data_IF_346929964323
#
_entry.id   IF_346929964323
#
_cell.length_a   1.000
_cell.length_b   1.000
_cell.length_c   1.000
_cell.angle_alpha   90.00
_cell.angle_beta   90.00
_cell.angle_gamma   90.00
#
_symmetry.space_group_name_H-M   'P 1'
#
loop_
_entity.id
_entity.type
_entity.pdbx_description
1 polymer ?
#
# COMPACT_ATOMS: atom_id res chain seq x y z
N UNK A 1 3.93 -2.86 -26.48
CA UNK A 1 2.69 -3.67 -25.15
C UNK A 1 3.45 -4.49 -24.81
N UNK A 2 4.88 -3.88 -23.56
CA UNK A 2 5.21 -4.49 -22.64
C UNK A 2 5.28 -3.75 -21.45
N UNK A 3 4.47 -3.70 -20.79
CA UNK A 3 3.78 -2.74 -19.68
C UNK A 3 3.77 -3.89 -19.00
N UNK A 4 3.66 -4.90 -18.92
CA UNK A 4 3.38 -6.12 -18.06
C UNK A 4 4.61 -7.04 -17.89
N UNK A 5 5.72 -6.63 -18.41
CA UNK A 5 6.84 -7.96 -18.73
C UNK A 5 8.34 -6.95 -18.32
N UNK A 6 7.96 -6.06 -17.35
CA UNK A 6 9.48 -5.50 -16.81
C UNK A 6 9.49 -5.73 -15.11
N UNK A 7 10.20 -5.58 -15.07
CA UNK A 7 10.44 -6.46 -13.31
C UNK A 7 9.96 -4.95 -12.62
N UNK A 8 9.75 -3.95 -12.86
CA UNK A 8 9.30 -3.02 -12.35
C UNK A 8 7.81 -2.60 -12.52
N UNK A 9 7.04 -3.13 -13.27
CA UNK A 9 6.11 -3.02 -13.34
C UNK A 9 4.89 -4.14 -12.49
N UNK A 10 6.32 -5.42 -12.26
CA UNK A 10 5.73 -6.31 -11.21
C UNK A 10 5.67 -5.71 -10.12
N UNK A 11 6.46 -5.52 -9.80
CA UNK A 11 7.12 -4.15 -8.22
C UNK A 11 5.41 -3.35 -8.07
N UNK A 12 5.16 -2.23 -9.29
CA UNK A 12 3.96 -1.77 -9.37
C UNK A 12 3.30 -2.39 -8.78
N UNK A 13 2.48 -3.34 -9.87
CA UNK A 13 1.41 -4.34 -9.57
C UNK A 13 1.23 -5.09 -7.89
N UNK A 14 2.40 -5.42 -7.69
CA UNK A 14 2.55 -6.46 -6.08
C UNK A 14 2.12 -4.89 -5.17
N UNK A 15 2.64 -4.12 -4.91
CA UNK A 15 3.03 -2.66 -4.37
C UNK A 15 1.06 -2.43 -4.47
N UNK A 16 0.43 -2.10 -5.42
CA UNK A 16 -1.22 -1.85 -5.70
C UNK A 16 -1.56 -2.86 -5.15
N UNK A 17 -1.78 -4.22 -5.69
CA UNK A 17 -1.95 -5.50 -4.41
C UNK A 17 -2.03 -5.21 -3.30
N UNK A 18 -1.12 -5.23 -2.76
CA UNK A 18 -0.68 -5.28 -1.05
C UNK A 18 -1.55 -4.07 -0.80
N UNK A 19 -1.72 -2.80 -0.81
CA UNK A 19 -2.17 -1.60 -0.43
C UNK A 19 -3.98 -1.76 -0.99
N UNK A 20 -4.63 -2.70 -2.02
CA UNK A 20 -5.67 -2.67 -2.06
C UNK A 20 -6.41 -3.62 -1.43
N UNK A 21 -5.53 -4.55 -1.13
CA UNK A 21 -6.30 -5.93 -0.31
C UNK A 21 -6.45 -5.46 1.14
N UNK A 22 -5.99 -4.20 1.99
CA UNK A 22 -6.32 -4.23 2.94
C UNK A 22 -7.27 -3.59 3.19
N UNK A 23 -8.46 -2.95 2.46
CA UNK A 23 -9.91 -2.56 2.12
C UNK A 23 -10.79 -3.75 1.97
N UNK A 24 -10.35 -4.48 0.45
CA UNK A 24 -11.12 -6.02 0.89
C UNK A 24 -11.16 -6.71 1.89
N UNK A 25 -10.08 -6.68 3.07
CA UNK A 25 -9.72 -7.51 4.50
C UNK A 25 -10.71 -7.02 5.05
N UNK A 26 -10.47 -6.15 5.07
CA UNK A 26 -11.96 -4.82 6.64
C UNK A 26 -13.64 -5.24 5.58
N UNK A 27 -13.36 -4.70 4.84
CA UNK A 27 -14.74 -5.25 3.96
C UNK A 27 -15.56 -6.70 4.53
N UNK A 28 -14.54 -7.37 3.88
CA UNK A 28 -15.25 -9.18 4.52
C UNK A 28 -15.30 -9.28 6.11
N UNK A 29 -14.13 -8.34 6.83
CA UNK A 29 -14.48 -8.26 8.66
C UNK A 29 -15.86 -7.73 8.56
N UNK A 30 -16.24 -6.45 7.93
CA UNK A 30 -17.53 -5.88 8.25
C UNK A 30 -18.39 -6.55 8.00
N UNK A 31 -18.23 -7.10 6.56
CA UNK A 31 -19.62 -8.19 6.16
C UNK A 31 -19.99 -8.97 7.11
N UNK A 32 -18.90 -9.74 7.78
CA UNK A 32 -19.15 -11.09 8.53
C UNK A 32 -19.60 -10.44 9.66
N UNK A 33 -19.07 -9.51 9.95
CA UNK A 33 -19.46 -8.94 11.51
C UNK A 33 -21.50 -8.54 11.47
N UNK A 34 -21.44 -7.87 10.36
CA UNK A 34 -23.34 -7.67 10.47
C UNK A 34 -24.47 -8.99 10.11
N UNK A 35 -23.20 -9.63 9.57
CA UNK A 35 -23.94 -10.85 9.20
C UNK A 35 -24.14 -11.71 11.09
N UNK A 36 -23.08 -11.50 11.61
CA UNK A 36 -23.37 -12.20 12.68
C UNK A 36 -24.65 -11.47 13.13
N UNK A 37 -24.29 -10.08 13.26
CA UNK A 37 -26.08 -9.09 14.11
C UNK A 37 -27.27 -9.58 13.47
N UNK A 38 -27.20 -9.88 11.94
CA UNK A 38 -28.55 -10.56 11.49
C UNK A 38 -28.78 -11.70 12.40
N UNK A 39 -27.87 -12.20 12.16
CA UNK A 39 -28.14 -13.81 12.75
C UNK A 39 -28.73 -13.76 13.94
N UNK A 40 -27.83 -12.82 14.60
CA UNK A 40 -28.49 -12.76 16.94
C UNK A 40 -30.37 -12.16 16.40
N UNK A 41 -30.52 -10.85 15.82
CA UNK A 41 -31.49 -10.38 15.29
C UNK A 41 -32.78 -11.47 15.25
N UNK A 42 -32.39 -11.98 14.53
CA UNK A 42 -33.41 -13.67 14.18
C UNK A 42 -33.66 -14.25 15.01
N UNK A 43 -32.36 -14.88 15.94
CA UNK A 43 -32.44 -15.73 17.35
C UNK A 43 -33.61 -14.90 18.28
N UNK A 44 -33.18 -13.75 18.20
CA UNK A 44 -34.06 -13.07 19.38
C UNK A 44 -35.29 -12.64 19.13
N UNK A 45 -35.62 -12.32 17.56
CA UNK A 45 -36.88 -12.31 17.17
C UNK A 45 -38.07 -13.57 17.53
N UNK A 46 -37.21 -14.90 16.88
CA UNK A 46 -37.66 -16.42 17.42
C UNK A 46 -37.83 -16.65 18.60
N UNK A 47 -36.80 -15.83 19.40
CA UNK A 47 -37.40 -16.02 21.23
C UNK A 47 -38.01 -15.52 21.71
N UNK A 48 -38.77 -14.44 21.17
CA UNK A 48 -39.48 -13.61 21.40
C UNK A 48 -40.97 -14.18 21.08
N UNK A 49 -41.27 -15.09 20.18
CA UNK A 49 -42.37 -15.45 19.79
C UNK A 49 -43.00 -14.75 18.18
N UNK A 50 -41.88 -14.22 17.81
CA UNK A 50 -42.76 -13.34 16.52
C UNK A 50 -42.50 -15.09 15.20
N UNK A 51 -43.23 -15.18 15.12
CA UNK A 51 -43.44 -16.31 13.84
C UNK A 51 -42.89 -15.69 12.77
N UNK A 52 -41.14 -16.15 12.51
CA UNK A 52 -40.71 -16.04 11.86
C UNK A 52 -40.48 -17.45 10.81
N UNK A 53 -41.00 -18.02 9.91
CA UNK A 53 -41.01 -19.05 8.99
C UNK A 53 -38.92 -19.36 8.67
N UNK A 54 -38.64 -20.07 8.53
CA UNK A 54 -37.22 -20.18 7.73
C UNK A 54 -37.28 -19.53 6.83
N UNK A 55 -38.17 -19.52 5.56
CA UNK A 55 -38.58 -18.45 4.74
C UNK A 55 -38.32 -16.83 4.94
N UNK A 56 -39.08 -16.81 6.13
CA UNK A 56 -38.90 -14.87 6.51
C UNK A 56 -37.75 -14.46 6.80
N UNK A 57 -36.58 -15.78 7.34
CA UNK A 57 -35.40 -14.94 7.39
C UNK A 57 -34.97 -15.15 5.93
N UNK A 58 -34.74 -16.00 4.68
CA UNK A 58 -34.46 -15.76 3.79
C UNK A 58 -34.68 -13.88 3.29
N UNK A 59 -36.45 -13.70 3.32
CA UNK A 59 -36.55 -12.48 2.75
C UNK A 59 -36.16 -11.60 3.70
N UNK A 60 -35.72 -11.63 5.07
CA UNK A 60 -35.22 -10.68 6.02
C UNK A 60 -33.46 -10.45 5.17
N UNK A 61 -33.06 -11.24 4.86
CA UNK A 61 -32.07 -11.46 4.40
C UNK A 61 -31.62 -10.81 2.76
N UNK A 62 -32.37 -11.22 2.40
CA UNK A 62 -33.05 -10.40 0.91
C UNK A 62 -32.84 -8.97 1.25
N UNK A 63 -33.82 -8.83 1.68
CA UNK A 63 -34.33 -7.53 1.85
C UNK A 63 -33.32 -6.43 2.46
N UNK A 64 -32.37 -6.81 3.34
CA UNK A 64 -31.29 -5.98 3.88
C UNK A 64 -29.83 -6.22 2.46
N UNK A 65 -30.08 -7.14 1.99
CA UNK A 65 -28.76 -7.24 0.73
C UNK A 65 -29.32 -6.49 -0.47
N UNK A 66 -30.58 -6.39 -0.84
CA UNK A 66 -31.13 -5.81 -1.70
C UNK A 66 -30.75 -4.36 -1.74
N UNK A 67 -31.10 -3.62 -0.80
CA UNK A 67 -30.39 -2.45 0.04
C UNK A 67 -29.32 -1.73 -0.57
N UNK A 68 -28.19 -2.69 -0.51
CA UNK A 68 -26.49 -2.89 -0.69
C UNK A 68 -26.40 -2.94 -1.77
N UNK A 69 -27.16 -4.01 -2.96
CA UNK A 69 -26.61 -3.75 -4.16
C UNK A 69 -26.60 -2.87 -4.83
N UNK A 70 -27.09 -1.55 -4.73
CA UNK A 70 -26.74 -0.24 -5.63
C UNK A 70 -25.81 0.05 -4.66
N UNK A 71 -24.57 -0.42 -3.46
CA UNK A 71 -23.55 0.40 -3.39
C UNK A 71 -22.47 -0.51 -3.86
N UNK A 72 -22.74 -2.21 -4.33
CA UNK A 72 -21.63 -2.70 -5.51
C UNK A 72 -20.69 -1.73 -6.19
N UNK A 73 -21.49 -1.23 -7.00
CA UNK A 73 -20.39 -0.31 -7.78
C UNK A 73 -19.59 0.85 -7.25
N UNK A 74 -20.21 1.56 -6.30
CA UNK A 74 -19.50 2.30 -5.57
C UNK A 74 -18.26 1.42 -4.90
N UNK A 75 -18.50 0.13 -4.10
CA UNK A 75 -16.90 -0.08 -3.80
C UNK A 75 -16.13 -0.56 -4.46
N UNK A 76 -16.30 -0.84 -5.99
CA UNK A 76 -15.74 -1.85 -7.07
C UNK A 76 -15.28 -0.59 -7.47
N UNK A 77 -15.47 0.73 -8.05
CA UNK A 77 -14.91 2.08 -8.10
C UNK A 77 -13.87 2.70 -6.92
N UNK A 78 -14.37 2.34 -5.88
CA UNK A 78 -13.32 2.61 -4.68
C UNK A 78 -12.11 1.63 -4.79
N UNK A 79 -12.28 0.24 -4.56
CA UNK A 79 -11.32 -0.49 -4.92
C UNK A 79 -10.40 -0.38 -6.35
N UNK A 80 -10.62 -0.37 -7.28
CA UNK A 80 -10.11 0.43 -8.67
C UNK A 80 -9.20 1.73 -8.30
N UNK A 81 -10.05 2.64 -7.89
CA UNK A 81 -9.16 3.71 -7.24
C UNK A 81 -8.08 3.67 -6.64
N UNK A 82 -8.14 2.93 -5.48
CA UNK A 82 -6.72 2.51 -4.51
C UNK A 82 -6.18 2.10 -5.28
N UNK A 83 -6.68 0.99 -5.83
CA UNK A 83 -5.26 0.26 -6.85
C UNK A 83 -4.22 1.07 -7.69
N UNK A 84 -5.23 2.29 -7.93
CA UNK A 84 -4.06 2.76 -8.85
C UNK A 84 -3.64 4.17 -8.14
N UNK A 85 -3.92 4.13 -7.07
CA UNK A 85 -3.04 5.08 -5.81
C UNK A 85 -1.99 3.92 -5.60
N UNK A 86 -2.39 2.74 -5.12
CA UNK A 86 -1.06 1.70 -4.86
C UNK A 86 -0.06 1.77 -6.38
N UNK A 87 -0.08 2.08 -7.49
CA UNK A 87 0.51 2.18 -8.66
C UNK A 87 1.26 3.39 -8.54
N UNK A 88 0.73 4.56 -8.43
CA UNK A 88 1.42 5.96 -8.02
C UNK A 88 2.42 5.68 -7.19
N UNK A 89 1.82 5.25 -5.84
CA UNK A 89 2.63 5.55 -4.54
C UNK A 89 4.23 4.29 -5.26
N UNK A 90 3.75 3.34 -5.87
CA UNK A 90 4.94 2.71 -6.41
C UNK A 90 6.10 3.26 -7.18
N UNK A 91 5.37 4.30 -8.17
CA UNK A 91 5.85 5.02 -9.32
C UNK A 91 6.79 6.34 -8.51
N UNK A 92 6.36 6.61 -7.26
CA UNK A 92 7.22 7.60 -6.29
C UNK A 92 8.47 6.39 -5.50
N UNK A 93 8.13 5.83 -4.96
CA UNK A 93 9.20 4.57 -4.69
C UNK A 93 10.23 4.57 -5.82
N UNK A 94 10.08 4.21 -6.72
CA UNK A 94 10.94 3.72 -7.88
C UNK A 94 11.28 5.07 -8.47
N UNK A 95 11.17 6.38 -8.76
CA UNK A 95 12.09 7.22 -8.54
C UNK A 95 13.41 7.60 -8.94
N UNK A 96 13.91 7.43 -7.35
CA UNK A 96 15.26 7.31 -7.23
C UNK A 96 16.18 6.37 -8.50
N UNK A 97 15.48 5.24 -8.56
CA UNK A 97 16.04 3.97 -9.52
C UNK A 97 15.95 5.17 -10.54
N UNK A 98 15.38 5.80 -11.22
CA UNK A 98 14.89 6.52 -12.26
C UNK A 98 15.87 7.55 -12.68
N UNK A 99 15.61 8.05 -12.06
CA UNK A 99 16.88 9.46 -11.89
C UNK A 99 18.25 8.80 -11.82
N UNK A 100 18.94 7.35 -11.15
CA UNK A 100 20.03 7.02 -11.54
C UNK A 100 20.32 6.42 -12.82
N UNK A 101 19.46 6.03 -13.50
CA UNK A 101 19.62 5.46 -14.44
C UNK A 101 19.43 6.72 -15.34
N UNK A 102 19.06 7.71 -15.65
CA UNK A 102 18.98 8.68 -16.49
C UNK A 102 20.62 8.98 -16.41
N UNK A 103 20.81 9.36 -14.70
CA UNK A 103 22.49 9.75 -14.61
C UNK A 103 23.63 9.01 -15.35
N UNK A 104 23.12 7.80 -15.58
CA UNK A 104 24.45 6.47 -15.95
C UNK A 104 23.87 6.16 -17.69
N UNK A 105 23.07 6.66 -18.40
CA UNK A 105 22.53 7.13 -19.44
C UNK A 105 23.45 8.44 -20.20
N UNK A 106 23.20 9.55 -19.01
CA UNK A 106 23.91 10.76 -19.57
C UNK A 106 25.34 10.50 -19.35
N UNK A 107 25.95 9.88 -18.56
CA UNK A 107 27.62 9.60 -18.46
C UNK A 107 28.00 8.41 -19.72
N UNK A 108 26.85 7.71 -20.25
CA UNK A 108 27.29 6.66 -21.05
C UNK A 108 27.42 7.56 -22.46
N UNK A 109 26.89 8.92 -22.68
CA UNK A 109 26.53 9.51 -23.84
C UNK A 109 27.83 10.57 -23.74
N UNK A 110 28.58 10.35 -22.56
CA UNK A 110 29.55 11.42 -22.78
C UNK A 110 29.22 13.23 -22.22
N UNK A 111 27.64 13.39 -21.88
CA UNK A 111 27.17 14.25 -20.92
C UNK A 111 27.94 14.46 -19.54
N UNK A 112 28.01 15.49 -19.60
CA UNK A 112 28.08 16.34 -17.73
C UNK A 112 26.19 16.08 -17.47
N UNK A 113 26.17 15.50 -16.30
CA UNK A 113 25.15 15.33 -15.75
C UNK A 113 24.24 16.38 -15.43
N UNK A 114 23.80 16.83 -16.14
CA UNK A 114 22.87 18.02 -15.91
C UNK A 114 21.53 17.86 -15.10
N UNK A 115 21.18 16.97 -14.51
CA UNK A 115 19.72 16.67 -14.01
C UNK A 115 19.84 17.38 -12.91
N UNK A 116 18.52 18.14 -13.47
CA UNK A 116 18.33 19.51 -12.01
C UNK A 116 17.84 18.73 -10.74
N UNK A 117 18.56 17.87 -10.39
CA UNK A 117 18.07 17.53 -8.98
C UNK A 117 18.02 18.39 -7.81
N UNK A 118 16.80 18.12 -7.22
CA UNK A 118 16.06 19.18 -6.23
C UNK A 118 17.20 19.23 -4.92
N UNK A 119 17.33 20.03 -4.17
CA UNK A 119 18.40 20.05 -3.41
C UNK A 119 17.84 19.05 -2.75
N UNK A 120 16.61 18.98 -2.16
CA UNK A 120 16.20 17.61 -0.66
C UNK A 120 16.66 16.36 -1.30
N UNK A 121 16.71 16.16 -3.33
CA UNK A 121 16.58 14.94 -3.74
C UNK A 121 18.23 14.99 -3.68
N UNK A 122 19.18 15.36 -3.34
CA UNK A 122 20.93 15.70 -3.62
C UNK A 122 21.21 14.94 -2.40
N UNK A 123 20.48 14.69 -1.64
CA UNK A 123 20.93 14.02 -0.14
C UNK A 123 20.60 12.14 -0.33
N UNK A 124 19.81 12.48 -1.22
CA UNK A 124 19.50 10.41 -1.73
C UNK A 124 20.77 9.58 -2.05
N UNK A 125 20.90 8.30 -1.07
CA UNK A 125 21.91 7.75 -1.80
C UNK A 125 22.03 7.79 -2.51
N UNK A 126 21.09 7.63 -3.47
CA UNK A 126 21.26 6.93 -4.95
C UNK A 126 21.64 8.04 -5.89
N UNK A 127 21.60 8.84 -5.67
CA UNK A 127 21.81 10.23 -6.35
C UNK A 127 23.14 10.65 -5.98
N UNK A 128 23.69 10.69 -5.05
CA UNK A 128 25.29 10.70 -4.46
C UNK A 128 26.39 9.65 -5.12
N UNK A 129 25.42 8.44 -5.50
CA UNK A 129 25.82 7.50 -6.07
C UNK A 129 25.81 7.76 -7.30
N UNK A 130 25.16 8.11 -8.17
CA UNK A 130 24.96 8.62 -9.45
C UNK A 130 26.53 9.94 -9.84
N UNK A 131 26.55 10.40 -8.62
CA UNK A 131 27.11 11.85 -8.86
C UNK A 131 29.01 10.99 -8.55
N UNK A 132 29.20 10.33 -8.14
CA UNK A 132 30.54 9.39 -7.46
C UNK A 132 30.65 8.71 -9.31
N UNK A 133 29.35 7.31 -9.60
CA UNK A 133 30.23 7.58 -10.64
C UNK A 133 30.40 8.15 -11.91
N UNK A 134 30.08 9.49 -11.98
CA UNK A 134 30.80 10.63 -12.69
C UNK A 134 31.85 10.49 -12.68
N UNK A 135 32.30 11.08 -10.85
CA UNK A 135 33.44 11.43 -11.11
C UNK A 135 34.59 10.43 -11.13
N UNK A 136 33.97 9.23 -11.16
CA UNK A 136 35.14 8.05 -10.99
C UNK A 136 35.46 7.61 -12.50
N UNK A 137 34.58 7.71 -13.65
CA UNK A 137 34.32 7.94 -14.62
C UNK A 137 35.40 9.09 -15.36
N UNK A 138 34.94 10.05 -14.93
CA UNK A 138 36.12 11.38 -14.87
C UNK A 138 37.66 11.00 -15.03
N UNK A 139 37.93 11.00 -13.36
CA UNK A 139 39.18 10.50 -12.99
C UNK A 139 39.97 9.01 -13.87
N UNK A 140 39.03 8.49 -13.77
CA UNK A 140 39.91 7.08 -14.67
C UNK A 140 40.31 7.19 -16.26
N UNK A 141 39.47 8.11 -16.73
CA UNK A 141 39.76 8.79 -18.44
C UNK A 141 40.83 9.73 -18.10
N UNK A 142 41.44 10.48 -17.13
CA UNK A 142 42.64 11.27 -16.53
C UNK A 142 43.57 10.20 -15.68
N UNK A 143 43.83 9.14 -15.75
CA UNK A 143 44.47 8.02 -15.39
C UNK A 143 45.10 8.87 -13.50
N UNK A 144 44.02 9.04 -12.80
CA UNK A 144 43.84 9.67 -11.38
C UNK A 144 43.13 8.51 -10.65
N UNK A 145 43.70 8.42 -9.55
CA UNK A 145 43.75 7.60 -8.39
C UNK A 145 42.05 8.18 -7.93
N UNK A 146 41.15 7.47 -7.95
CA UNK A 146 39.69 8.08 -7.23
C UNK A 146 39.54 7.15 -5.93
N UNK A 147 39.78 8.18 -4.11
CA UNK A 147 39.48 7.75 -3.20
C UNK A 147 37.93 7.35 -3.38
N UNK A 148 37.39 6.46 -3.17
CA UNK A 148 35.44 6.20 -2.86
C UNK A 148 35.16 7.20 -1.29
N UNK A 149 34.45 8.66 -1.35
CA UNK A 149 33.92 9.33 -0.52
C UNK A 149 33.53 8.48 0.83
N UNK A 150 34.21 9.02 1.71
CA UNK A 150 33.80 8.72 3.19
C UNK A 150 32.27 8.63 3.78
N UNK A 151 31.38 9.46 2.97
CA UNK A 151 30.10 9.33 3.09
C UNK A 151 29.08 7.89 2.65
N UNK A 152 29.99 7.17 1.67
CA UNK A 152 29.54 6.21 0.61
C UNK A 152 30.42 4.81 1.74
N UNK A 153 31.63 5.24 1.63
CA UNK A 153 32.34 3.83 2.97
C UNK A 153 31.88 3.70 3.90
N UNK A 154 30.81 4.99 4.99
CA UNK A 154 30.66 4.28 6.11
C UNK A 154 29.12 3.92 6.22
N UNK A 155 28.69 3.49 4.64
CA UNK A 155 27.35 2.92 5.06
C UNK A 155 27.83 1.07 4.81
N UNK A 156 27.59 0.93 6.16
CA UNK A 156 27.54 -0.07 6.60
C UNK A 156 26.07 -1.75 6.39
N UNK A 157 24.75 -0.63 6.43
CA UNK A 157 23.87 -1.46 6.07
C UNK A 157 22.66 -0.27 5.52
N UNK A 158 21.91 -0.99 5.25
CA UNK A 158 19.91 -0.21 4.89
C UNK A 158 20.49 1.11 5.58
N UNK A 159 20.59 2.29 4.68
CA UNK A 159 20.22 3.43 5.65
C UNK A 159 18.63 3.80 5.40
N UNK A 160 18.04 4.29 6.71
CA UNK A 160 16.39 5.24 6.25
C UNK A 160 16.84 6.73 5.47
N UNK A 161 16.53 7.10 4.42
CA UNK A 161 16.23 8.46 4.36
C UNK A 161 14.70 8.60 4.76
N UNK A 162 14.86 9.73 6.03
CA UNK A 162 14.18 9.84 7.18
C UNK A 162 12.76 11.06 6.33
N UNK A 163 13.36 11.49 5.31
CA UNK A 163 12.65 12.03 4.57
C UNK A 163 11.78 11.91 3.54
N UNK A 164 11.85 10.82 2.96
CA UNK A 164 11.18 9.82 2.76
C UNK A 164 9.99 8.71 2.80
N UNK A 165 10.73 8.88 3.84
CA UNK A 165 9.88 7.91 4.91
C UNK A 165 9.02 8.00 5.47
N UNK A 166 8.89 9.59 5.89
CA UNK A 166 7.66 10.74 6.26
C UNK A 166 7.27 11.17 5.22
N UNK A 167 7.28 11.11 4.32
CA UNK A 167 6.65 11.42 3.01
C UNK A 167 5.81 10.48 2.27
N UNK A 168 6.04 9.19 2.37
CA UNK A 168 5.52 7.55 2.20
C UNK A 168 4.65 7.51 3.20
N UNK A 169 4.51 7.61 4.92
CA UNK A 169 3.95 7.18 5.70
C UNK A 169 2.95 8.54 5.62
N UNK A 170 2.79 9.80 5.35
CA UNK A 170 1.59 10.79 5.26
C UNK A 170 0.76 10.21 3.59
N UNK A 171 1.30 9.62 2.51
CA UNK A 171 0.48 9.37 2.03
C UNK A 171 -0.27 8.12 2.04
N UNK A 172 0.51 7.27 3.03
CA UNK A 172 -0.47 6.00 3.67
C UNK A 172 -1.49 6.14 4.91
N UNK A 173 -0.65 7.38 5.37
CA UNK A 173 -2.10 7.83 6.40
C UNK A 173 -3.08 8.50 5.37
N UNK A 174 -2.98 8.93 4.44
CA UNK A 174 -4.04 9.80 3.56
C UNK A 174 -5.33 8.87 3.24
N UNK A 175 -4.26 6.97 2.62
CA UNK A 175 -5.26 6.35 2.15
C UNK A 175 -6.03 5.65 3.13
N UNK A 176 -5.26 5.28 4.41
CA UNK A 176 -5.89 4.81 5.76
C UNK A 176 -6.94 5.37 5.96
N UNK A 177 -6.79 6.62 5.72
CA UNK A 177 -7.88 7.60 6.68
C UNK A 177 -9.32 7.79 5.65
N UNK A 178 -9.07 7.69 4.11
CA UNK A 178 -10.04 7.36 2.85
C UNK A 178 -10.56 6.00 3.19
N UNK A 179 -9.90 5.18 3.25
CA UNK A 179 -10.45 3.71 3.99
C UNK A 179 -11.02 3.84 5.24
N UNK A 180 -11.06 4.60 5.86
CA UNK A 180 -11.79 4.19 7.72
C UNK A 180 -12.94 4.79 7.08
N UNK A 181 -13.02 6.08 6.42
CA UNK A 181 -14.32 6.69 6.09
C UNK A 181 -15.13 6.01 4.96
N UNK A 182 -14.60 5.57 4.82
CA UNK A 182 -15.45 4.30 3.91
C UNK A 182 -16.15 3.13 4.06
N UNK A 183 -15.51 2.89 5.23
CA UNK A 183 -15.34 1.68 5.47
C UNK A 183 -17.06 2.02 6.72
N UNK A 184 -16.48 3.46 7.64
CA UNK A 184 -17.40 4.02 8.53
C UNK A 184 -18.71 3.99 7.56
N UNK A 185 -18.88 5.08 6.36
CA UNK A 185 -20.15 5.16 6.08
C UNK A 185 -20.75 3.91 5.55
N UNK A 186 -20.30 3.03 4.95
CA UNK A 186 -20.64 2.04 4.40
C UNK A 186 -21.40 0.84 5.35
N UNK A 187 -20.74 0.93 6.21
CA UNK A 187 -20.96 -0.23 7.35
C UNK A 187 -22.56 0.90 8.34
N UNK A 188 -22.85 2.22 8.96
CA UNK A 188 -23.59 2.53 9.23
C UNK A 188 -24.47 2.20 8.26
N UNK A 189 -24.55 2.27 6.85
CA UNK A 189 -25.50 2.73 5.94
C UNK A 189 -26.23 0.75 6.02
N UNK A 190 -25.81 0.06 6.03
CA UNK A 190 -26.00 -1.43 6.43
C UNK A 190 -26.53 -1.53 7.69
N UNK A 191 -26.02 -1.46 8.89
CA UNK A 191 -27.03 -1.02 9.66
C UNK A 191 -28.13 -0.40 9.67
N UNK A 192 -27.98 0.86 9.62
CA UNK A 192 -29.66 1.52 9.09
C UNK A 192 -30.18 0.51 8.30
N UNK A 193 -30.06 -0.24 7.34
CA UNK A 193 -31.04 -0.91 6.91
C UNK A 193 -31.18 -2.35 7.86
N UNK A 194 -30.53 -3.10 8.48
CA UNK A 194 -30.97 -3.97 9.39
C UNK A 194 -31.56 -3.64 10.16
N UNK A 195 -31.92 -2.11 10.74
CA UNK A 195 -32.88 -1.58 12.53
C UNK A 195 -34.03 -1.17 11.12
N UNK A 196 -34.00 -1.09 9.66
CA UNK A 196 -35.52 -0.84 9.32
C UNK A 196 -36.02 -1.65 9.07
N UNK A 197 -35.15 -2.82 8.89
CA UNK A 197 -35.79 -3.64 7.93
C UNK A 197 -36.55 -4.70 9.69
N UNK A 198 -35.97 -4.72 10.85
CA UNK A 198 -36.15 -5.15 11.59
C UNK A 198 -37.41 -4.35 12.15
N UNK A 199 -37.69 -3.20 12.21
CA UNK A 199 -38.62 -2.37 12.77
C UNK A 199 -40.02 -2.64 12.11
N UNK A 200 -39.38 -3.00 10.76
CA UNK A 200 -40.64 -3.24 10.09
C UNK A 200 -41.10 -4.53 10.05
N UNK A 201 -40.55 -5.41 10.32
CA UNK A 201 -41.14 -6.83 10.73
C UNK A 201 -42.05 -6.80 11.97
N UNK A 202 -41.57 -6.00 12.98
CA UNK A 202 -41.97 -5.79 14.31
C UNK A 202 -43.70 -4.96 13.93
N UNK A 203 -43.58 -3.71 13.20
CA UNK A 203 -45.02 -3.29 13.50
C UNK A 203 -46.26 -4.51 12.70
N UNK A 204 -45.51 -5.26 12.09
CA UNK A 204 -46.73 -6.62 11.07
C UNK A 204 -46.84 -7.56 12.14
N UNK A 205 -46.24 -7.06 13.42
CA UNK A 205 -46.79 -8.03 14.73
C UNK A 205 -46.91 -7.49 16.05
N UNK A 206 -47.98 -7.51 16.48
CA UNK A 206 -49.15 -6.31 17.52
C UNK A 206 -48.98 -6.19 18.47
N UNK A 207 -47.80 -6.67 19.40
CA UNK A 207 -47.61 -6.66 21.20
C UNK A 207 -47.26 -5.25 21.49
N UNK A 208 -47.17 -4.58 22.43
CA UNK A 208 -46.68 -3.74 22.86
C UNK A 208 -46.30 -4.01 24.06
N UNK A 209 -45.93 -4.95 24.19
CA UNK A 209 -44.65 -5.56 25.46
C UNK A 209 -43.60 -5.75 25.20
N UNK A 210 -43.75 -6.08 23.55
CA UNK A 210 -42.36 -6.66 22.97
C UNK A 210 -41.53 -5.00 22.38
N UNK A 211 -42.44 -4.07 22.82
CA UNK A 211 -41.95 -2.59 22.48
C UNK A 211 -40.73 -2.36 23.32
N UNK A 212 -40.71 -2.36 24.39
CA UNK A 212 -39.51 -1.62 25.47
C UNK A 212 -38.51 -2.04 25.76
N UNK A 213 -38.88 -3.66 25.21
CA UNK A 213 -37.61 -4.66 25.45
C UNK A 213 -36.71 -4.71 24.19
N UNK A 214 -37.49 -4.47 23.24
CA UNK A 214 -36.80 -4.20 22.17
C UNK A 214 -35.86 -3.00 21.62
N UNK A 215 -36.38 -1.69 21.73
CA UNK A 215 -35.74 -0.78 22.39
C UNK A 215 -34.68 -0.56 22.95
N UNK A 216 -34.42 -1.23 23.84
CA UNK A 216 -33.07 -1.70 24.71
C UNK A 216 -32.34 -2.49 24.19
N UNK A 217 -32.84 -3.45 22.86
CA UNK A 217 -31.81 -4.28 22.42
C UNK A 217 -31.41 -3.78 21.22
N UNK A 218 -32.03 -2.79 20.42
CA UNK A 218 -31.28 -1.96 19.43
C UNK A 218 -30.35 -0.55 19.83
N UNK A 219 -30.70 -0.18 20.72
CA UNK A 219 -30.14 0.88 21.42
C UNK A 219 -28.78 0.07 21.90
N UNK A 220 -29.10 -1.61 22.18
CA UNK A 220 -27.68 -1.73 22.81
C UNK A 220 -26.65 -2.78 21.65
N UNK A 221 -27.17 -2.48 20.45
CA UNK A 221 -26.73 -2.84 18.90
C UNK A 221 -26.20 -1.84 18.18
N UNK A 222 -26.32 -1.01 18.74
CA UNK A 222 -25.92 0.92 18.30
C UNK A 222 -24.24 0.68 19.05
N UNK A 223 -24.03 0.88 20.22
CA UNK A 223 -22.87 0.17 20.71
C UNK A 223 -21.60 -1.17 20.12
N UNK A 224 -22.86 -2.18 19.49
CA UNK A 224 -21.83 -3.22 19.05
C UNK A 224 -21.41 -2.29 17.58
N UNK A 225 -22.03 -2.18 16.77
CA UNK A 225 -21.54 -1.71 15.57
C UNK A 225 -20.50 -0.59 15.96
N UNK A 226 -19.89 0.12 16.72
CA UNK A 226 -19.43 0.92 17.14
C UNK A 226 -17.39 0.12 17.14
N UNK A 227 -17.94 -0.88 17.74
CA UNK A 227 -16.53 -1.85 17.82
C UNK A 227 -16.87 -2.90 16.64
N UNK A 228 -17.79 -3.22 15.44
CA UNK A 228 -17.67 -3.34 14.49
C UNK A 228 -17.24 -2.45 13.27
N UNK A 229 -17.19 -1.29 13.35
CA UNK A 229 -15.92 -0.19 13.01
C UNK A 229 -14.76 0.14 13.44
N UNK A 230 -14.67 0.06 14.26
CA UNK A 230 -13.28 0.41 15.82
C UNK A 230 -12.28 -0.35 15.13
N UNK A 231 -13.12 -1.75 15.99
CA UNK A 231 -11.71 -2.84 15.20
C UNK A 231 -11.23 -2.76 13.78
N UNK A 232 -12.40 -3.31 12.83
CA UNK A 232 -11.12 -3.09 11.20
C UNK A 232 -10.54 -1.62 11.34
N UNK A 233 -10.86 -0.56 11.62
CA UNK A 233 -9.99 0.27 11.62
C UNK A 233 -9.02 0.73 12.10
N UNK A 234 -8.95 -0.12 13.59
CA UNK A 234 -7.58 0.16 13.59
C UNK A 234 -6.59 -0.88 13.08
N UNK A 235 -6.99 -1.90 12.98
CA UNK A 235 -6.47 -3.00 11.90
C UNK A 235 -5.47 -2.51 10.98
N UNK A 236 -6.71 -1.91 10.20
CA UNK A 236 -6.74 -0.89 8.40
C UNK A 236 -5.72 -0.24 8.28
N UNK A 237 -5.21 0.48 10.00
CA UNK A 237 -4.25 1.42 9.89
C UNK A 237 -3.28 0.74 10.72
N UNK A 238 -3.05 -0.30 11.51
CA UNK A 238 -1.75 -1.21 11.33
C UNK A 238 -1.11 -1.70 10.11
N UNK A 239 -1.98 -2.22 9.63
CA UNK A 239 -1.49 -3.01 8.16
C UNK A 239 -0.79 -2.22 7.15
N UNK A 240 -1.66 -0.60 7.16
CA UNK A 240 -1.11 0.56 6.35
C UNK A 240 0.35 0.73 6.57
N UNK A 241 0.30 0.64 8.18
CA UNK A 241 1.98 1.21 8.44
C UNK A 241 2.93 0.12 8.38
N UNK A 242 2.63 -1.14 8.56
CA UNK A 242 3.10 -2.19 8.27
C UNK A 242 3.80 -2.49 6.62
N UNK A 243 2.75 -2.30 5.91
CA UNK A 243 3.24 -2.11 4.69
C UNK A 243 3.93 -1.16 3.82
N UNK A 244 3.41 0.09 5.06
CA UNK A 244 4.86 0.91 4.60
C UNK A 244 5.96 0.77 4.94
N UNK A 245 6.28 0.20 6.40
CA UNK A 245 7.29 -0.48 6.15
C UNK A 245 8.18 -1.31 5.89
N UNK A 246 7.47 -2.10 5.22
CA UNK A 246 8.00 -3.69 4.69
C UNK A 246 8.47 -2.79 3.50
N UNK A 247 7.83 -2.19 2.50
CA UNK A 247 8.08 -1.65 0.78
C UNK A 247 9.51 -0.94 1.10
N UNK A 248 9.59 0.29 2.26
CA UNK A 248 10.59 0.77 2.33
C UNK A 248 11.65 0.14 2.55
N UNK A 249 11.20 -0.79 3.43
CA UNK A 249 13.02 -1.90 4.22
C UNK A 249 13.14 -2.41 2.68
N UNK A 250 12.36 -3.13 1.76
CA UNK A 250 12.98 -3.13 0.37
C UNK A 250 13.72 -2.88 -0.31
N UNK A 251 13.12 -1.58 -0.19
CA UNK A 251 14.08 -0.32 -1.34
C UNK A 251 15.19 -0.15 -0.85
N UNK A 252 15.50 0.17 0.63
CA UNK A 252 16.28 -0.10 1.29
C UNK A 252 17.64 -0.98 1.26
N UNK A 253 17.42 -2.13 1.35
CA UNK A 253 17.72 -3.13 1.05
C UNK A 253 18.48 -3.33 -0.55
N UNK A 254 17.81 -2.97 -1.48
CA UNK A 254 17.86 -2.76 -2.62
C UNK A 254 19.37 -1.86 -2.71
N UNK A 255 19.12 -0.66 -2.14
CA UNK A 255 19.76 0.55 -2.52
C UNK A 255 20.84 0.43 -1.56
N UNK A 256 21.17 -0.24 -0.60
CA UNK A 256 22.05 -1.18 0.36
C UNK A 256 23.38 -1.78 -0.51
N UNK A 257 23.09 -2.63 -1.45
CA UNK A 257 23.25 -3.16 -2.14
C UNK A 257 24.45 -2.52 -3.80
N UNK A 258 23.71 -1.63 -3.88
CA UNK A 258 23.97 -0.69 -5.31
C UNK A 258 25.46 -0.02 -4.49
N UNK A 259 24.94 0.76 -3.52
CA UNK A 259 26.57 1.39 -2.75
C UNK A 259 27.12 0.65 -2.29
N UNK A 260 27.03 -0.61 -1.86
CA UNK A 260 28.25 -1.78 -1.33
C UNK A 260 28.84 -2.09 -2.95
N UNK A 261 28.15 -2.60 -3.91
CA UNK A 261 28.33 -2.93 -5.31
C UNK A 261 29.03 -2.30 -6.51
N UNK A 262 28.91 -0.91 -6.17
CA UNK A 262 29.96 -0.19 -7.17
C UNK A 262 30.78 0.62 -6.12
N UNK A 263 30.32 0.95 -4.68
CA UNK A 263 32.33 0.71 -4.02
C UNK A 263 33.11 0.13 -3.73
N UNK A 264 32.93 -1.50 -3.82
CA UNK A 264 33.63 -2.54 -3.81
C UNK A 264 34.39 -2.63 -5.89
N UNK A 265 33.59 -2.75 -6.53
CA UNK A 265 34.17 -2.21 -7.86
C UNK A 265 35.43 -1.09 -7.97
N UNK A 266 34.62 -0.10 -7.54
CA UNK A 266 35.88 1.01 -7.36
C UNK A 266 36.64 1.16 -6.74
N UNK A 267 36.72 0.05 -5.70
CA UNK A 267 38.19 -0.29 -4.97
C UNK A 267 39.24 -1.60 -5.64
N UNK A 268 38.84 -1.79 -6.56
CA UNK A 268 39.30 -2.66 -7.83
C UNK A 268 38.92 -4.02 -7.78
N UNK A 269 37.62 -4.42 -7.38
CA UNK A 269 37.23 -5.72 -7.60
C UNK A 269 36.27 -5.45 -9.01
N UNK A 270 36.62 -5.68 -9.81
CA UNK A 270 36.63 -4.98 -11.53
C UNK A 270 35.53 -6.17 -11.64
N UNK A 271 35.33 -7.43 -11.06
CA UNK A 271 34.33 -8.38 -11.48
C UNK A 271 32.69 -8.53 -10.97
N UNK A 272 32.71 -7.54 -10.26
CA UNK A 272 31.32 -7.25 -9.11
C UNK A 272 30.53 -6.35 -10.12
N UNK A 273 29.44 -6.97 -10.14
CA UNK A 273 28.13 -6.44 -10.87
C UNK A 273 27.16 -6.91 -10.02
N UNK A 274 25.89 -5.82 -10.55
CA UNK A 274 24.71 -5.25 -9.09
C UNK A 274 23.91 -6.54 -9.79
N UNK A 275 23.26 -7.27 -8.97
CA UNK A 275 22.36 -8.44 -9.54
C UNK A 275 21.22 -8.89 -8.52
N UNK A 276 20.47 -7.51 -9.39
CA UNK A 276 18.76 -7.54 -8.63
C UNK A 276 17.89 -8.55 -8.57
N UNK A 277 17.37 -9.47 -7.29
CA UNK A 277 16.81 -10.33 -7.23
C UNK A 277 15.46 -10.76 -8.40
N UNK A 278 15.01 -11.40 -7.94
CA UNK A 278 13.54 -11.78 -8.71
C UNK A 278 12.64 -10.58 -7.62
N UNK A 279 12.22 -10.27 -9.09
CA UNK A 279 11.36 -8.70 -8.44
C UNK A 279 11.25 -7.70 -7.29
N UNK A 280 12.72 -7.49 -7.24
CA UNK A 280 13.75 -6.10 -6.51
C UNK A 280 13.27 -5.30 -7.50
N UNK A 281 13.04 -3.71 -7.05
CA UNK A 281 12.98 -2.78 -7.43
C UNK A 281 13.85 -2.31 -8.52
N UNK A 282 14.02 -1.46 -9.58
CA UNK A 282 14.78 -0.91 -9.77
C UNK A 282 16.08 -1.96 -10.69
N UNK A 283 15.57 -2.90 -11.80
CA UNK A 283 16.25 -3.53 -12.44
C UNK A 283 17.14 -2.74 -13.47
N UNK A 284 16.36 -1.72 -14.42
CA UNK A 284 16.67 -1.08 -15.10
C UNK A 284 17.98 0.02 -14.70
N UNK A 285 18.21 0.77 -13.35
CA UNK A 285 19.03 1.14 -12.85
C UNK A 285 20.51 0.33 -12.94
N UNK A 286 20.10 -0.92 -12.41
CA UNK A 286 21.33 -1.83 -12.46
C UNK A 286 21.91 -2.37 -13.38
N UNK A 287 21.29 -2.62 -14.63
CA UNK A 287 21.73 -2.73 -16.03
C UNK A 287 22.40 -1.62 -16.70
N UNK A 288 21.92 -0.22 -16.51
CA UNK A 288 22.58 0.94 -16.60
C UNK A 288 23.75 1.09 -16.14
N UNK A 289 23.69 0.86 -14.66
CA UNK A 289 25.07 1.03 -13.56
C UNK A 289 26.21 -0.08 -14.09
N UNK A 290 25.67 -1.39 -14.80
CA UNK A 290 26.62 -2.19 -14.98
C UNK A 290 27.13 -1.85 -16.50
N UNK A 291 26.21 -1.39 -16.89
CA UNK A 291 26.70 -0.98 -18.54
C UNK A 291 28.14 0.09 -18.23
N UNK A 292 28.11 0.81 -17.44
CA UNK A 292 28.56 2.19 -16.85
C UNK A 292 29.69 1.38 -16.17
N UNK A 293 29.82 0.50 -15.24
CA UNK A 293 30.97 0.00 -14.86
C UNK A 293 31.82 -1.08 -16.06
N UNK A 294 31.14 -1.72 -16.60
CA UNK A 294 31.76 -2.46 -17.85
C UNK A 294 32.55 -1.38 -18.85
N UNK A 295 31.78 0.10 -19.45
CA UNK A 295 32.61 0.83 -20.01
C UNK A 295 33.93 1.30 -19.29
N UNK A 296 33.65 1.86 -17.69
CA UNK A 296 34.96 2.31 -17.23
C UNK A 296 36.29 1.06 -16.91
N UNK A 297 35.84 -0.24 -17.08
CA UNK A 297 36.66 -1.15 -16.92
C UNK A 297 37.51 -1.68 -17.92
N UNK A 298 36.64 -1.27 -19.13
CA UNK A 298 37.88 -1.45 -20.12
C UNK A 298 39.46 -0.70 -20.54
#
# INVERSE_FOLDING_TARGET
MTLFSSKDSRHSLKTAFLITIVPVLMLLMVVYSIWLIMVMNHSFFVANGFPLSDESLADFFNYVFQSQIEYIPYIGLFLIVVFFVGIIVSHIILRPFHQLTQMCQDLKEGHDIKTKVSGLEKQKLLIKLGYFLSDFSKAKKDNKAVSVPDDLKKVTGPIMDKVFYFQFLCVMFIISFITITSLYIFTYQLFDSVVVSGISMLKSSSSAAGIKGMTYFFNSQENLIDYVIIIPSVISLILYLIIARLLISNIQGVTYAYVRDICDAASGQNSKRIRPRQDDPGKEAADAVNQVLDQINI
#
